data_IF_049679616369
#
_entry.id   IF_049679616369
#
_cell.length_a   1.000
_cell.length_b   1.000
_cell.length_c   1.000
_cell.angle_alpha   90.00
_cell.angle_beta   90.00
_cell.angle_gamma   90.00
#
_symmetry.space_group_name_H-M   'P 1'
#
loop_
_entity.id
_entity.type
_entity.pdbx_description
1 polymer ?
#
# COMPACT_ATOMS: atom_id res chain seq x y z
N UNK A 1 -42.29 1.80 -85.13
CA UNK A 1 -43.79 0.75 -85.15
C UNK A 1 -43.39 -0.47 -85.98
N UNK A 2 -43.12 -1.35 -85.39
CA UNK A 2 -43.29 -2.82 -86.01
C UNK A 2 -44.16 -3.56 -86.25
N UNK A 3 -44.78 -3.43 -87.79
CA UNK A 3 -45.83 -4.12 -87.75
C UNK A 3 -45.34 -5.41 -88.44
N UNK A 4 -45.67 -7.00 -87.76
CA UNK A 4 -45.35 -8.03 -87.93
C UNK A 4 -45.89 -8.52 -89.27
N UNK A 5 -45.72 -9.17 -90.17
CA UNK A 5 -45.59 -9.53 -90.99
C UNK A 5 -47.39 -10.01 -91.40
N UNK A 6 -47.85 -10.53 -90.56
CA UNK A 6 -49.17 -11.29 -89.77
C UNK A 6 -49.96 -10.24 -90.07
N UNK A 7 -49.98 -8.38 -89.34
CA UNK A 7 -50.48 -7.74 -89.16
C UNK A 7 -50.85 -6.82 -90.51
N UNK A 8 -49.73 -6.73 -91.76
CA UNK A 8 -49.81 -6.59 -93.02
C UNK A 8 -50.77 -7.51 -94.01
N UNK A 9 -50.35 -8.79 -93.53
CA UNK A 9 -50.96 -9.53 -94.30
C UNK A 9 -52.76 -9.79 -93.93
N UNK A 10 -53.13 -9.74 -92.44
CA UNK A 10 -54.49 -9.49 -92.35
C UNK A 10 -55.16 -8.18 -92.59
N UNK A 11 -54.41 -7.21 -92.82
CA UNK A 11 -54.58 -5.34 -93.15
C UNK A 11 -54.95 -5.85 -94.75
N UNK A 12 -54.20 -6.24 -95.41
CA UNK A 12 -54.09 -6.60 -96.90
C UNK A 12 -55.48 -7.08 -97.20
N UNK A 13 -56.00 -8.41 -96.68
CA UNK A 13 -57.08 -9.41 -96.79
C UNK A 13 -58.19 -8.23 -96.36
N UNK A 14 -58.16 -7.46 -95.53
CA UNK A 14 -59.28 -6.37 -94.92
C UNK A 14 -59.67 -5.74 -96.36
N UNK A 15 -58.05 -4.99 -96.74
CA UNK A 15 -58.24 -4.16 -97.75
C UNK A 15 -59.34 -4.29 -99.50
N UNK A 16 -58.26 -5.73 -99.53
CA UNK A 16 -59.33 -6.84 -100.47
C UNK A 16 -60.83 -6.91 -100.55
N UNK A 17 -61.35 -7.58 -99.48
CA UNK A 17 -62.68 -7.41 -99.05
C UNK A 17 -62.96 -5.95 -99.63
N UNK A 18 -62.78 -5.09 -98.60
CA UNK A 18 -63.39 -3.47 -98.81
C UNK A 18 -63.52 -3.43 -100.42
N UNK A 19 -62.14 -3.71 -100.79
CA UNK A 19 -62.49 -3.56 -102.61
C UNK A 19 -63.61 -4.19 -102.88
N UNK A 20 -63.44 -5.37 -102.80
CA UNK A 20 -64.32 -6.41 -103.45
C UNK A 20 -66.09 -5.97 -103.36
N UNK A 21 -66.04 -5.70 -101.77
CA UNK A 21 -67.58 -4.70 -101.45
C UNK A 21 -67.96 -3.76 -102.36
N UNK A 22 -66.64 -2.60 -102.36
CA UNK A 22 -67.22 -1.45 -103.29
C UNK A 22 -67.00 -1.65 -104.75
N UNK A 23 -66.73 -2.79 -104.95
CA UNK A 23 -67.11 -3.03 -106.61
C UNK A 23 -68.10 -3.94 -106.73
N UNK A 24 -68.14 -4.33 -105.81
CA UNK A 24 -69.91 -5.23 -105.93
C UNK A 24 -70.84 -3.97 -105.73
N UNK A 25 -70.81 -2.90 -105.30
CA UNK A 25 -71.54 -1.64 -104.77
C UNK A 25 -71.72 -1.20 -106.41
N UNK A 26 -70.31 -0.55 -107.18
CA UNK A 26 -70.84 0.21 -108.26
C UNK A 26 -70.95 -1.03 -109.89
N UNK A 27 -71.59 -2.11 -109.52
CA UNK A 27 -71.92 -2.87 -110.76
C UNK A 27 -73.56 -2.67 -110.64
N UNK A 28 -74.48 -2.58 -111.64
CA UNK A 28 -75.86 -2.28 -111.66
C UNK A 28 -76.78 -3.21 -111.62
N UNK A 29 -75.85 -4.81 -111.85
CA UNK A 29 -76.19 -6.18 -111.76
C UNK A 29 -76.15 -7.26 -110.48
N UNK A 30 -75.73 -7.00 -109.63
CA UNK A 30 -75.84 -7.09 -108.09
C UNK A 30 -76.87 -7.70 -107.40
N UNK A 31 -77.25 -8.87 -106.86
CA UNK A 31 -78.69 -8.97 -106.21
C UNK A 31 -78.48 -8.35 -104.98
N UNK A 32 -79.07 -8.22 -103.99
CA UNK A 32 -79.21 -7.51 -102.76
C UNK A 32 -78.67 -8.47 -101.69
N UNK A 33 -79.32 -9.37 -102.00
CA UNK A 33 -79.04 -10.94 -101.30
C UNK A 33 -77.69 -11.40 -100.51
N UNK A 34 -76.43 -10.76 -102.10
CA UNK A 34 -75.17 -10.96 -101.64
C UNK A 34 -73.91 -10.20 -101.18
N UNK A 35 -75.09 -9.08 -101.22
CA UNK A 35 -73.90 -7.44 -100.05
C UNK A 35 -74.27 -7.82 -98.83
N UNK A 36 -75.29 -8.95 -98.31
CA UNK A 36 -75.53 -8.47 -96.50
C UNK A 36 -74.54 -9.69 -96.30
N UNK A 37 -74.15 -11.14 -96.38
CA UNK A 37 -72.87 -11.44 -95.95
C UNK A 37 -71.73 -11.48 -96.17
N UNK A 38 -71.25 -10.51 -97.34
CA UNK A 38 -70.00 -9.52 -97.61
C UNK A 38 -69.98 -8.52 -96.89
N UNK A 39 -71.04 -8.10 -96.50
CA UNK A 39 -70.84 -6.84 -95.78
C UNK A 39 -70.38 -7.02 -94.05
N UNK A 40 -71.48 -8.11 -93.54
CA UNK A 40 -71.63 -8.96 -92.51
C UNK A 40 -69.54 -9.91 -92.42
N UNK A 41 -69.31 -9.94 -93.33
CA UNK A 41 -67.87 -10.54 -93.45
C UNK A 41 -66.80 -9.49 -92.85
N UNK A 42 -67.29 -8.71 -93.65
CA UNK A 42 -66.09 -7.42 -93.83
C UNK A 42 -66.22 -7.12 -91.97
N UNK A 43 -67.43 -6.38 -91.42
CA UNK A 43 -67.97 -6.36 -89.80
C UNK A 43 -66.96 -7.26 -89.25
N UNK A 44 -67.06 -8.96 -89.55
CA UNK A 44 -66.23 -9.67 -88.77
C UNK A 44 -64.63 -9.67 -88.59
N UNK A 45 -64.11 -9.58 -89.54
CA UNK A 45 -62.96 -9.35 -89.97
C UNK A 45 -62.23 -7.67 -89.72
N UNK A 46 -63.11 -7.03 -89.61
CA UNK A 46 -62.64 -5.53 -88.54
C UNK A 46 -63.20 -5.98 -87.60
N UNK A 47 -63.89 -6.02 -86.84
CA UNK A 47 -64.02 -6.63 -85.45
C UNK A 47 -63.10 -7.68 -84.83
N UNK A 48 -62.57 -8.55 -85.28
CA UNK A 48 -61.11 -9.51 -85.51
C UNK A 48 -60.10 -8.50 -85.03
N UNK A 49 -59.72 -7.67 -86.03
CA UNK A 49 -58.72 -7.28 -86.21
C UNK A 49 -58.56 -5.71 -85.33
N UNK A 50 -59.73 -5.25 -84.61
CA UNK A 50 -59.65 -4.62 -84.01
C UNK A 50 -59.31 -5.31 -82.14
N UNK A 51 -59.71 -5.91 -82.07
CA UNK A 51 -59.89 -7.49 -80.76
C UNK A 51 -58.23 -7.68 -80.96
N UNK A 52 -57.81 -7.89 -81.75
CA UNK A 52 -56.21 -8.38 -82.20
C UNK A 52 -55.21 -6.87 -82.00
N UNK A 53 -55.98 -6.15 -81.76
CA UNK A 53 -54.84 -4.94 -81.94
C UNK A 53 -55.11 -4.61 -80.52
N UNK A 54 -56.48 -4.31 -80.16
CA UNK A 54 -56.23 -4.33 -78.73
C UNK A 54 -55.64 -5.62 -77.32
N UNK A 55 -56.02 -6.84 -78.20
CA UNK A 55 -55.14 -7.56 -77.27
C UNK A 55 -53.77 -7.38 -77.15
N UNK A 56 -53.11 -7.18 -78.72
CA UNK A 56 -51.49 -6.80 -78.40
C UNK A 56 -51.58 -5.79 -77.62
N UNK A 57 -52.14 -4.34 -78.04
CA UNK A 57 -51.85 -3.08 -77.69
C UNK A 57 -52.01 -3.39 -75.42
N UNK A 58 -52.83 -4.62 -75.00
CA UNK A 58 -52.90 -4.79 -73.56
C UNK A 58 -51.61 -5.90 -73.26
N UNK A 59 -51.33 -6.70 -74.37
CA UNK A 59 -50.33 -7.38 -73.78
C UNK A 59 -48.71 -6.33 -73.74
N UNK A 60 -48.40 -5.87 -75.07
CA UNK A 60 -47.28 -5.07 -74.96
C UNK A 60 -47.62 -3.97 -73.80
N UNK A 61 -48.45 -3.38 -73.29
CA UNK A 61 -48.62 -2.82 -71.93
C UNK A 61 -48.36 -3.45 -70.63
N UNK A 62 -48.99 -4.82 -70.76
CA UNK A 62 -48.77 -5.49 -69.34
C UNK A 62 -46.90 -5.76 -69.28
N UNK A 63 -46.58 -6.34 -70.78
CA UNK A 63 -44.83 -6.56 -70.90
C UNK A 63 -43.92 -5.85 -70.81
N UNK A 64 -44.42 -3.98 -71.08
CA UNK A 64 -43.65 -3.08 -70.58
C UNK A 64 -43.93 -3.11 -69.40
N UNK A 65 -44.98 -3.28 -68.45
CA UNK A 65 -45.22 -3.50 -66.84
C UNK A 65 -43.91 -4.23 -66.50
N UNK A 66 -44.83 -4.90 -66.45
CA UNK A 66 -43.55 -6.44 -65.69
C UNK A 66 -42.00 -6.06 -66.23
N UNK A 67 -41.82 -5.90 -67.36
CA UNK A 67 -40.23 -5.63 -67.53
C UNK A 67 -39.94 -4.23 -66.45
N UNK A 68 -40.72 -3.46 -66.38
CA UNK A 68 -40.70 -2.13 -65.39
C UNK A 68 -40.63 -2.61 -63.83
N UNK A 69 -41.07 -3.28 -63.48
CA UNK A 69 -41.77 -4.44 -62.03
C UNK A 69 -40.16 -5.20 -61.61
N UNK A 70 -39.80 -5.84 -62.84
CA UNK A 70 -38.79 -6.58 -63.06
C UNK A 70 -37.24 -5.87 -62.97
N UNK A 71 -37.08 -4.73 -63.29
CA UNK A 71 -35.97 -3.60 -63.44
C UNK A 71 -36.24 -2.75 -62.17
N UNK A 72 -37.45 -2.36 -61.63
CA UNK A 72 -37.30 -2.09 -59.70
C UNK A 72 -37.13 -3.41 -59.18
N UNK A 73 -37.14 -4.16 -58.92
CA UNK A 73 -37.08 -5.41 -58.13
C UNK A 73 -35.36 -5.66 -57.94
N UNK A 74 -35.37 -5.82 -59.40
CA UNK A 74 -33.17 -5.79 -59.40
C UNK A 74 -33.07 -5.03 -59.06
N UNK A 75 -32.89 -3.50 -59.06
CA UNK A 75 -32.21 -1.95 -58.79
C UNK A 75 -32.45 -2.26 -57.35
N UNK A 76 -33.68 -2.78 -56.08
CA UNK A 76 -34.15 -2.81 -55.34
C UNK A 76 -33.17 -4.07 -54.61
N UNK A 77 -33.29 -4.95 -54.99
CA UNK A 77 -31.96 -6.23 -54.45
C UNK A 77 -30.21 -5.56 -54.49
N UNK A 78 -30.10 -5.20 -55.85
CA UNK A 78 -28.54 -4.68 -55.82
C UNK A 78 -28.97 -3.82 -54.60
N UNK A 79 -29.50 -2.65 -54.50
CA UNK A 79 -29.36 -1.76 -53.50
C UNK A 79 -29.34 -2.28 -52.17
N UNK A 80 -30.18 -3.18 -51.65
CA UNK A 80 -30.09 -3.78 -50.42
C UNK A 80 -28.94 -5.04 -50.45
N UNK A 81 -27.98 -5.54 -51.21
CA UNK A 81 -27.25 -5.85 -51.08
C UNK A 81 -25.88 -5.19 -50.97
N UNK A 82 -26.03 -4.28 -51.80
CA UNK A 82 -24.71 -3.31 -50.89
C UNK A 82 -24.76 -3.17 -50.06
N UNK A 83 -26.17 -2.64 -49.24
CA UNK A 83 -26.05 -2.06 -47.96
C UNK A 83 -25.81 -3.39 -46.75
N UNK A 84 -26.16 -4.83 -47.52
CA UNK A 84 -25.46 -5.82 -46.28
C UNK A 84 -23.96 -5.69 -46.49
N UNK A 85 -23.49 -5.66 -47.57
CA UNK A 85 -21.87 -5.71 -48.01
C UNK A 85 -21.35 -4.48 -46.68
N UNK A 86 -22.07 -3.34 -46.89
CA UNK A 86 -21.27 -2.20 -46.19
C UNK A 86 -21.48 -2.46 -44.93
N UNK A 87 -22.53 -2.77 -44.31
CA UNK A 87 -22.23 -3.30 -43.18
C UNK A 87 -21.71 -4.12 -42.57
N UNK A 88 -21.55 -5.33 -43.19
CA UNK A 88 -20.65 -6.51 -42.86
C UNK A 88 -18.93 -5.83 -42.85
N UNK A 89 -18.72 -5.09 -44.01
CA UNK A 89 -17.33 -4.49 -43.89
C UNK A 89 -16.66 -3.45 -42.67
N UNK A 90 -18.32 -2.75 -42.61
CA UNK A 90 -17.87 -1.52 -40.89
C UNK A 90 -17.82 -2.72 -39.81
N UNK A 91 -18.40 -3.60 -39.75
CA UNK A 91 -18.63 -4.13 -38.57
C UNK A 91 -16.96 -5.36 -38.68
N UNK A 92 -16.27 -5.79 -39.98
CA UNK A 92 -15.54 -6.26 -40.06
C UNK A 92 -14.12 -5.33 -39.25
N UNK A 93 -14.57 -4.27 -39.90
CA UNK A 93 -13.48 -2.41 -39.49
C UNK A 93 -13.89 -2.61 -37.79
N UNK A 94 -14.79 -2.53 -37.08
CA UNK A 94 -14.81 -2.86 -35.45
C UNK A 94 -14.87 -3.61 -34.93
N UNK A 95 -14.56 -4.90 -35.62
CA UNK A 95 -13.96 -5.58 -34.79
C UNK A 95 -12.40 -5.85 -34.81
N UNK A 96 -11.96 -5.62 -36.30
CA UNK A 96 -10.33 -5.30 -35.81
C UNK A 96 -9.75 -4.11 -35.31
N UNK A 97 -10.66 -3.33 -35.29
CA UNK A 97 -10.22 -1.92 -33.84
C UNK A 97 -10.36 -2.96 -32.78
N UNK A 98 -11.05 -3.56 -32.66
CA UNK A 98 -11.15 -4.54 -30.94
C UNK A 98 -9.76 -4.97 -30.76
N UNK A 99 -9.72 -6.20 -31.75
CA UNK A 99 -8.50 -6.64 -32.04
C UNK A 99 -7.16 -6.00 -31.79
N UNK A 100 -7.48 -4.54 -32.49
CA UNK A 100 -6.31 -3.97 -31.97
C UNK A 100 -5.87 -3.71 -30.77
N UNK A 101 -6.91 -3.15 -29.85
CA UNK A 101 -7.40 -3.04 -28.66
C UNK A 101 -6.72 -3.83 -27.74
N UNK A 102 -7.07 -4.90 -27.68
CA UNK A 102 -6.79 -5.99 -27.21
C UNK A 102 -5.31 -6.77 -27.22
N UNK A 103 -4.44 -6.70 -28.59
CA UNK A 103 -3.03 -6.62 -28.56
C UNK A 103 -2.15 -5.30 -27.91
N UNK A 104 -2.77 -4.11 -27.62
CA UNK A 104 -2.14 -3.37 -27.13
C UNK A 104 -2.23 -3.26 -25.87
N UNK A 105 -3.14 -3.87 -25.14
CA UNK A 105 -3.41 -3.78 -24.18
C UNK A 105 -2.51 -5.28 -23.13
N UNK A 106 -2.84 -6.35 -24.27
CA UNK A 106 -1.80 -7.19 -23.97
C UNK A 106 -0.63 -6.98 -23.94
N UNK A 107 0.16 -6.04 -25.24
CA UNK A 107 1.21 -6.04 -25.57
C UNK A 107 2.02 -5.35 -24.24
N UNK A 108 0.83 -4.11 -24.08
CA UNK A 108 1.77 -3.27 -22.05
C UNK A 108 1.67 -3.79 -20.90
N UNK A 109 0.68 -4.72 -20.79
CA UNK A 109 0.62 -6.21 -19.59
C UNK A 109 1.88 -6.86 -19.93
N UNK A 110 2.39 -7.63 -21.16
CA UNK A 110 3.27 -7.98 -21.10
C UNK A 110 4.49 -7.73 -20.92
N UNK A 111 4.77 -6.16 -21.54
CA UNK A 111 5.79 -5.04 -20.96
C UNK A 111 5.90 -4.84 -19.05
N UNK A 112 4.98 -4.59 -19.28
CA UNK A 112 4.79 -4.65 -17.22
C UNK A 112 4.82 -5.89 -16.43
N UNK A 113 4.74 -7.23 -16.83
CA UNK A 113 4.79 -8.10 -16.30
C UNK A 113 5.98 -8.87 -16.59
N UNK A 114 6.87 -8.39 -17.45
CA UNK A 114 8.19 -9.06 -17.68
C UNK A 114 9.26 -7.89 -17.12
N UNK A 115 8.95 -6.20 -16.87
CA UNK A 115 9.82 -5.65 -15.96
C UNK A 115 9.57 -5.84 -14.86
N UNK A 116 8.12 -6.55 -13.88
CA UNK A 116 7.67 -6.90 -12.95
C UNK A 116 8.83 -8.64 -12.59
N UNK A 117 8.73 -9.55 -13.45
CA UNK A 117 9.56 -10.56 -13.51
C UNK A 117 10.85 -10.46 -13.42
N UNK A 118 11.40 -9.95 -14.54
CA UNK A 118 12.56 -8.75 -14.59
C UNK A 118 13.17 -8.67 -12.79
N UNK A 119 12.17 -7.80 -12.39
CA UNK A 119 12.75 -7.17 -10.74
C UNK A 119 12.60 -8.56 -9.99
N UNK A 120 11.34 -9.27 -10.25
CA UNK A 120 11.20 -10.52 -9.19
C UNK A 120 11.93 -11.50 -8.85
N UNK A 121 12.87 -11.69 -9.93
CA UNK A 121 14.20 -12.46 -10.32
C UNK A 121 15.09 -11.99 -8.79
N UNK A 122 15.42 -10.91 -9.59
CA UNK A 122 16.44 -9.95 -8.97
C UNK A 122 16.25 -9.78 -7.17
N UNK A 123 14.51 -9.81 -6.96
CA UNK A 123 14.04 -9.42 -5.79
C UNK A 123 14.01 -10.77 -4.73
N UNK A 124 13.32 -12.06 -5.77
CA UNK A 124 13.40 -13.22 -4.74
C UNK A 124 14.09 -13.68 -3.57
N UNK A 125 15.40 -13.40 -3.99
CA UNK A 125 17.17 -13.69 -3.47
C UNK A 125 16.58 -13.08 -2.32
N UNK A 126 16.10 -11.43 -2.62
CA UNK A 126 16.07 -10.45 -1.33
C UNK A 126 15.08 -10.69 -0.90
N UNK A 127 14.10 -11.41 -0.92
CA UNK A 127 12.38 -11.05 -0.34
C UNK A 127 12.40 -12.44 0.29
N UNK A 128 12.93 -13.21 0.34
CA UNK A 128 12.94 -14.51 1.42
C UNK A 128 13.58 -13.77 2.48
N UNK A 129 15.28 -13.21 2.09
CA UNK A 129 16.54 -12.62 3.10
C UNK A 129 15.11 -11.45 4.04
N UNK A 130 14.23 -10.36 2.74
CA UNK A 130 13.67 -9.53 3.74
C UNK A 130 12.58 -10.08 4.54
N UNK A 131 11.78 -11.08 4.09
CA UNK A 131 10.80 -11.74 5.20
C UNK A 131 11.24 -12.53 6.22
N UNK A 132 12.57 -12.86 6.16
CA UNK A 132 13.46 -13.27 7.27
C UNK A 132 13.30 -12.48 8.25
N UNK A 133 14.37 -11.29 7.83
CA UNK A 133 13.82 -10.11 8.60
C UNK A 133 12.58 -9.23 8.93
N UNK A 134 11.86 -9.07 7.85
CA UNK A 134 10.58 -9.06 8.44
C UNK A 134 9.85 -9.65 9.75
N UNK A 135 9.92 -10.75 9.77
CA UNK A 135 9.61 -11.79 10.78
C UNK A 135 10.22 -11.18 11.91
N UNK A 136 11.32 -11.21 12.10
CA UNK A 136 12.46 -10.55 12.85
C UNK A 136 12.28 -9.06 13.43
N UNK A 137 11.79 -7.99 12.53
CA UNK A 137 11.36 -6.93 12.56
C UNK A 137 10.11 -7.32 12.99
N UNK A 138 9.45 -7.42 13.10
CA UNK A 138 7.95 -7.11 13.88
C UNK A 138 8.00 -7.76 14.86
N UNK A 139 8.83 -8.48 15.17
CA UNK A 139 8.89 -9.26 16.60
C UNK A 139 9.49 -7.84 17.46
N UNK A 140 9.82 -7.65 16.79
CA UNK A 140 10.79 -6.22 17.49
C UNK A 140 9.82 -4.83 17.76
N UNK A 141 9.22 -4.42 16.14
CA UNK A 141 8.65 -3.72 16.17
C UNK A 141 7.13 -3.65 16.72
N UNK A 142 6.74 -4.50 17.87
CA UNK A 142 6.04 -4.18 18.76
C UNK A 142 6.43 -3.21 19.95
N UNK A 143 7.30 -2.63 19.74
CA UNK A 143 8.24 -1.48 21.05
C UNK A 143 7.52 -0.33 20.07
N UNK A 144 7.71 -0.29 18.60
CA UNK A 144 8.53 0.95 18.35
C UNK A 144 7.66 2.23 18.32
N UNK A 145 6.60 2.44 18.33
CA UNK A 145 5.35 3.94 18.87
C UNK A 145 6.23 4.54 20.45
N UNK A 146 6.57 3.35 21.32
CA UNK A 146 6.87 4.06 22.63
C UNK A 146 8.27 4.09 22.54
N UNK A 147 8.72 4.34 21.21
CA UNK A 147 10.55 3.82 21.58
C UNK A 147 11.09 5.36 21.03
N UNK A 148 10.63 6.40 20.60
CA UNK A 148 11.25 8.02 20.19
C UNK A 148 10.81 8.83 21.87
N UNK A 149 10.16 8.23 22.75
CA UNK A 149 10.02 9.27 23.85
C UNK A 149 10.95 8.26 24.76
N UNK A 150 10.92 7.13 24.76
CA UNK A 150 12.36 6.12 25.39
C UNK A 150 13.78 6.41 25.02
N UNK A 151 13.87 7.26 23.83
CA UNK A 151 15.06 7.28 23.23
C UNK A 151 15.35 8.64 24.33
N UNK A 152 14.72 9.63 24.11
CA UNK A 152 15.06 11.04 24.67
C UNK A 152 15.17 10.66 26.78
N UNK A 153 14.47 9.55 26.91
CA UNK A 153 14.44 9.30 28.52
C UNK A 153 15.51 8.79 28.52
N UNK A 154 16.26 8.25 27.51
CA UNK A 154 17.77 7.29 27.87
C UNK A 154 18.47 8.22 27.59
N UNK A 155 18.69 9.60 27.30
CA UNK A 155 19.64 10.12 27.17
C UNK A 155 19.45 11.03 28.35
N UNK A 156 18.39 11.59 28.81
CA UNK A 156 18.07 12.36 30.34
C UNK A 156 18.63 12.18 31.25
N UNK A 157 18.29 10.50 31.01
CA UNK A 157 18.31 9.47 32.89
C UNK A 157 20.14 9.66 32.48
N UNK A 158 21.08 8.79 31.47
CA UNK A 158 22.44 8.89 31.84
C UNK A 158 23.22 10.42 32.39
N UNK A 159 22.09 11.65 31.45
CA UNK A 159 23.05 12.86 32.22
C UNK A 159 22.79 12.78 33.19
N UNK A 160 21.65 12.79 33.66
CA UNK A 160 21.38 12.55 35.48
C UNK A 160 22.25 11.80 36.03
N UNK A 161 22.78 10.50 35.62
CA UNK A 161 23.45 9.89 36.59
C UNK A 161 24.94 9.59 36.63
N UNK A 162 25.33 10.78 35.27
CA UNK A 162 26.66 10.93 35.32
C UNK A 162 26.96 12.41 36.39
N UNK A 163 25.96 13.28 36.32
CA UNK A 163 25.71 14.08 37.53
C UNK A 163 26.03 13.53 38.91
N UNK A 164 25.16 12.60 39.05
CA UNK A 164 24.98 11.82 40.42
C UNK A 164 25.84 11.23 41.07
N UNK A 165 27.09 10.63 40.04
CA UNK A 165 28.40 9.68 40.18
C UNK A 165 29.15 10.76 40.67
N UNK A 166 29.48 11.79 39.51
CA UNK A 166 29.97 13.05 39.91
C UNK A 166 30.38 13.38 41.26
N UNK A 167 28.97 14.16 41.77
CA UNK A 167 28.67 14.41 43.35
C UNK A 167 29.01 12.96 44.35
N UNK A 168 29.17 11.67 43.87
CA UNK A 168 29.51 10.94 45.15
C UNK A 168 30.80 10.86 44.87
N UNK A 169 31.58 10.74 44.42
CA UNK A 169 33.26 10.80 43.94
C UNK A 169 33.08 12.27 45.03
N UNK A 170 32.88 13.18 44.38
CA UNK A 170 33.34 14.36 45.14
C UNK A 170 33.33 14.27 46.65
N UNK A 171 31.76 13.63 46.85
CA UNK A 171 31.70 13.09 48.46
C UNK A 171 32.41 12.57 48.92
N UNK A 172 33.00 11.50 48.32
CA UNK A 172 33.95 10.66 48.98
C UNK A 172 35.53 11.61 49.01
N UNK A 173 35.34 12.07 48.35
CA UNK A 173 37.09 12.84 48.62
C UNK A 173 37.06 13.59 49.83
N UNK A 174 35.51 14.32 50.05
CA UNK A 174 35.58 14.91 51.16
C UNK A 174 35.48 14.29 52.46
N UNK A 175 35.18 12.94 52.51
CA UNK A 175 34.96 12.42 53.68
C UNK A 175 36.40 11.78 54.08
N UNK A 176 37.35 11.48 52.87
CA UNK A 176 38.38 11.03 52.94
C UNK A 176 39.65 12.23 53.74
N UNK A 177 39.07 13.67 53.20
CA UNK A 177 40.33 14.59 54.02
C UNK A 177 39.31 14.53 55.24
N UNK A 178 38.20 14.91 55.62
CA UNK A 178 37.49 15.22 57.01
C UNK A 178 38.03 13.47 58.07
N UNK A 179 38.30 12.47 57.22
CA UNK A 179 39.12 11.46 57.90
C UNK A 179 40.37 11.69 58.10
N UNK A 180 41.36 12.33 57.37
CA UNK A 180 42.49 12.28 57.04
C UNK A 180 42.42 13.44 58.22
N UNK A 181 42.24 14.69 58.24
CA UNK A 181 42.08 15.55 58.91
C UNK A 181 41.89 15.27 60.61
N UNK A 182 40.81 14.69 61.14
CA UNK A 182 40.33 13.91 62.31
C UNK A 182 41.30 12.92 62.99
N UNK A 183 42.42 11.91 62.05
CA UNK A 183 43.32 11.32 62.01
C UNK A 183 43.86 11.76 62.76
N UNK A 184 44.67 13.16 62.17
CA UNK A 184 45.57 13.96 62.72
C UNK A 184 45.27 14.76 64.39
N UNK A 185 44.24 14.94 64.20
CA UNK A 185 43.91 15.45 65.45
C UNK A 185 43.25 14.43 66.43
N UNK A 186 43.39 12.98 66.23
CA UNK A 186 43.58 12.25 67.28
C UNK A 186 44.81 11.76 67.50
N UNK A 187 46.04 11.65 66.41
CA UNK A 187 47.48 11.66 67.10
C UNK A 187 48.09 12.36 68.05
N UNK A 188 47.37 13.94 67.91
CA UNK A 188 47.75 14.76 68.64
C UNK A 188 47.20 14.73 69.82
N UNK A 189 46.05 14.78 69.89
CA UNK A 189 45.37 13.99 71.38
C UNK A 189 45.98 13.07 72.11
N UNK A 190 46.57 12.04 71.48
CA UNK A 190 47.39 10.99 71.89
C UNK A 190 48.75 11.32 72.54
N UNK A 191 49.26 12.07 72.07
CA UNK A 191 50.18 12.57 72.35
C UNK A 191 50.46 13.58 73.84
N UNK A 192 49.22 14.18 73.28
CA UNK A 192 48.57 15.03 74.55
C UNK A 192 48.51 14.41 76.04
N UNK A 193 47.62 13.13 75.81
CA UNK A 193 47.46 12.06 76.83
C UNK A 193 48.88 11.82 77.37
N UNK A 194 49.77 11.15 76.79
CA UNK A 194 50.93 10.40 77.35
C UNK A 194 51.75 11.59 78.10
N UNK A 195 51.60 13.12 77.70
CA UNK A 195 51.98 14.37 78.45
C UNK A 195 51.64 14.48 79.69
N UNK A 196 49.91 14.48 80.01
CA UNK A 196 49.35 14.36 80.94
C UNK A 196 49.64 13.31 82.09
N UNK A 197 49.69 11.99 81.41
CA UNK A 197 50.32 10.49 82.28
C UNK A 197 51.32 11.35 83.22
N UNK A 198 52.63 11.46 81.92
CA UNK A 198 54.14 12.02 82.80
C UNK A 198 54.18 12.99 83.90
N UNK A 199 53.28 14.20 83.58
CA UNK A 199 53.16 15.59 84.67
C UNK A 199 52.38 14.81 85.73
N UNK A 200 51.41 13.84 85.99
CA UNK A 200 50.82 12.95 87.02
C UNK A 200 51.58 12.15 87.41
N UNK A 201 52.71 11.54 86.94
CA UNK A 201 53.73 10.68 87.59
C UNK A 201 54.78 11.52 88.52
N UNK A 202 54.95 12.87 87.81
CA UNK A 202 55.75 13.62 88.67
C UNK A 202 54.89 14.19 89.56
N UNK A 203 53.72 14.60 89.64
CA UNK A 203 52.93 14.82 90.77
C UNK A 203 52.43 13.54 92.16
N UNK A 204 52.61 12.46 91.62
CA UNK A 204 52.27 11.55 92.40
C UNK A 204 53.89 11.27 93.53
N UNK A 205 55.30 11.31 92.62
CA UNK A 205 56.72 11.26 92.97
C UNK A 205 56.66 12.76 94.10
N UNK A 206 56.44 13.73 93.43
CA UNK A 206 56.51 14.67 94.69
C UNK A 206 55.68 14.81 95.89
N UNK A 207 54.35 14.39 95.34
CA UNK A 207 53.02 13.88 96.49
C UNK A 207 53.62 13.08 97.61
N UNK A 208 55.06 11.70 97.26
CA UNK A 208 55.24 10.81 98.22
C UNK A 208 56.28 11.33 99.04
N UNK A 209 56.82 12.09 98.15
CA UNK A 209 58.65 12.77 98.74
C UNK A 209 57.34 14.02 100.01
N UNK A 210 56.66 14.30 99.79
CA UNK A 210 56.06 15.41 100.64
C UNK A 210 55.63 14.34 101.84
N UNK A 211 54.59 13.60 102.09
CA UNK A 211 54.75 12.72 102.68
C UNK A 211 55.53 12.29 103.33
N UNK A 212 56.65 11.82 102.70
CA UNK A 212 58.03 11.45 104.05
C UNK A 212 58.71 12.69 104.37
N UNK A 213 58.32 13.60 104.18
CA UNK A 213 58.56 14.83 104.55
C UNK A 213 57.77 15.32 105.84
N UNK A 214 56.58 15.07 105.68
CA UNK A 214 56.02 15.21 106.77
C UNK A 214 55.66 14.23 107.61
N UNK A 215 56.15 13.09 107.32
CA UNK A 215 56.29 11.98 108.16
C UNK A 215 57.64 12.50 109.29
N UNK A 216 58.77 12.55 108.45
CA UNK A 216 59.87 12.79 109.20
C UNK A 216 59.86 13.97 109.95
N UNK A 217 58.82 15.71 109.49
CA UNK A 217 58.69 16.23 110.58
C UNK A 217 57.51 15.72 111.58
N UNK A 218 56.65 14.87 111.61
CA UNK A 218 56.07 14.47 112.86
C UNK A 218 56.21 13.97 113.94
N UNK A 219 57.88 12.71 113.06
CA UNK A 219 58.22 11.96 114.08
C UNK A 219 59.16 13.08 115.00
N UNK A 220 59.93 14.30 114.43
CA UNK A 220 60.73 15.00 115.22
C UNK A 220 59.84 16.09 115.81
N UNK A 221 58.82 16.03 115.42
CA UNK A 221 57.32 17.33 115.91
C UNK A 221 56.95 16.12 117.63
N UNK A 222 57.30 15.19 117.30
CA UNK A 222 57.05 14.27 118.50
C UNK A 222 58.30 13.92 119.75
N UNK A 223 59.16 13.80 118.90
CA UNK A 223 59.87 13.69 119.79
C UNK A 223 61.03 14.86 120.79
N UNK A 224 60.11 16.22 120.06
CA UNK A 224 60.15 17.51 120.52
C UNK A 224 59.35 17.86 122.23
N UNK A 225 58.51 16.69 122.43
CA UNK A 225 57.23 16.65 123.23
C UNK A 225 56.68 17.78 123.30
N UNK A 226 56.56 18.88 124.50
CA UNK A 226 55.69 19.85 124.68
C UNK A 226 55.54 21.14 123.66
N UNK A 227 57.09 21.14 123.12
CA UNK A 227 57.80 22.53 122.72
C UNK A 227 57.27 21.97 120.73
N UNK A 228 57.12 20.64 120.47
CA UNK A 228 56.74 20.10 119.41
C UNK A 228 55.21 20.40 118.94
N UNK A 229 54.52 20.50 119.96
CA UNK A 229 52.94 20.33 119.56
C UNK A 229 52.48 21.21 118.02
N UNK A 230 52.97 22.48 117.82
CA UNK A 230 52.11 23.23 117.04
C UNK A 230 52.92 22.75 115.43
N UNK A 231 54.15 22.33 115.36
CA UNK A 231 54.65 21.32 114.04
C UNK A 231 53.96 20.22 113.77
N UNK A 232 53.82 19.15 115.09
CA UNK A 232 53.01 17.97 114.79
C UNK A 232 51.52 18.38 114.44
N UNK A 233 50.83 19.06 114.38
CA UNK A 233 49.67 19.83 113.85
C UNK A 233 49.98 20.18 112.58
N UNK A 234 50.73 20.86 111.67
CA UNK A 234 51.16 20.95 110.48
C UNK A 234 51.58 20.17 109.69
N UNK A 235 52.39 19.27 110.21
CA UNK A 235 52.82 17.67 109.93
C UNK A 235 52.04 16.67 109.68
N UNK A 236 51.02 16.82 110.51
CA UNK A 236 49.52 15.68 110.05
C UNK A 236 48.89 16.68 109.00
N UNK A 237 48.50 17.37 108.67
CA UNK A 237 47.38 18.56 107.66
C UNK A 237 48.71 18.51 106.59
N UNK A 238 49.96 18.73 106.42
CA UNK A 238 50.54 18.33 105.05
C UNK A 238 50.49 16.94 104.67
N UNK A 239 50.31 15.72 105.77
CA UNK A 239 50.27 14.42 105.36
C UNK A 239 48.73 14.26 104.94
N UNK A 240 47.70 14.68 105.67
CA UNK A 240 46.56 14.77 104.78
C UNK A 240 46.33 15.38 103.79
N UNK A 241 46.73 16.52 103.20
CA UNK A 241 46.73 16.94 101.66
C UNK A 241 47.69 16.68 101.01
N UNK A 242 48.73 15.37 100.88
CA UNK A 242 49.45 14.63 100.57
C UNK A 242 48.76 13.16 100.09
N UNK A 243 48.01 12.59 100.95
CA UNK A 243 46.92 11.74 100.93
C UNK A 243 45.73 12.23 99.81
N UNK A 244 45.43 13.30 99.80
CA UNK A 244 44.00 13.87 99.51
C UNK A 244 44.89 13.68 97.70
N UNK A 245 45.86 14.60 97.54
CA UNK A 245 46.77 14.67 96.75
C UNK A 245 46.73 13.58 95.64
N UNK A 246 47.29 12.51 96.11
CA UNK A 246 47.34 11.17 95.50
C UNK A 246 46.22 10.22 95.39
N UNK A 247 45.34 10.19 95.68
CA UNK A 247 43.49 9.90 95.56
C UNK A 247 43.10 11.23 94.86
N UNK A 248 43.65 12.33 94.25
CA UNK A 248 42.87 12.99 93.30
C UNK A 248 43.83 12.81 91.95
N UNK A 249 45.43 12.31 91.82
CA UNK A 249 46.09 12.05 90.70
C UNK A 249 45.39 9.98 90.13
N UNK A 250 44.82 9.27 91.56
CA UNK A 250 44.38 8.01 91.32
C UNK A 250 43.04 8.84 90.03
N UNK A 251 42.45 9.62 90.75
CA UNK A 251 40.82 9.54 90.10
C UNK A 251 41.28 10.12 88.60
N UNK A 252 42.49 10.78 88.53
CA UNK A 252 42.22 11.69 87.20
C UNK A 252 42.79 10.53 86.05
N UNK A 253 43.86 9.87 86.70
CA UNK A 253 44.39 8.17 85.82
C UNK A 253 43.09 7.74 85.51
N UNK A 254 41.87 7.28 85.95
CA UNK A 254 40.86 6.56 85.26
C UNK A 254 40.67 7.45 84.42
N UNK A 255 40.20 8.64 84.50
CA UNK A 255 39.55 9.37 83.81
C UNK A 255 40.49 9.55 82.14
N UNK A 256 41.68 9.61 82.00
CA UNK A 256 42.13 9.28 81.50
C UNK A 256 42.38 8.29 81.08
N UNK A 257 42.34 7.00 81.53
CA UNK A 257 42.19 5.56 80.93
C UNK A 257 40.71 5.33 79.79
N UNK A 258 39.99 6.08 80.33
CA UNK A 258 38.19 6.19 79.70
C UNK A 258 39.26 7.00 78.44
N UNK A 259 39.80 7.92 78.34
CA UNK A 259 39.73 8.70 77.18
C UNK A 259 40.55 7.58 76.21
N UNK A 260 41.56 7.20 76.75
CA UNK A 260 42.35 6.12 75.84
C UNK A 260 41.92 5.20 75.34
N UNK A 261 40.88 4.71 75.60
CA UNK A 261 39.17 3.70 75.18
C UNK A 261 39.10 4.35 74.33
N UNK A 262 38.08 5.50 74.92
CA UNK A 262 37.36 6.45 73.64
C UNK A 262 38.15 6.46 72.55
N UNK A 263 39.14 7.02 72.72
CA UNK A 263 40.40 7.44 71.55
C UNK A 263 40.45 6.34 70.42
N UNK A 264 41.02 5.10 71.27
CA UNK A 264 40.92 3.85 70.50
C UNK A 264 40.14 3.54 69.89
N UNK A 265 38.99 3.47 70.14
CA UNK A 265 37.55 3.58 69.58
C UNK A 265 36.76 4.16 68.47
N UNK A 266 37.28 5.32 68.26
CA UNK A 266 37.06 6.29 67.14
C UNK A 266 38.77 6.29 66.31
N UNK A 267 39.58 6.21 66.50
CA UNK A 267 40.60 5.37 65.66
C UNK A 267 40.44 4.41 64.78
N UNK A 268 39.61 3.15 65.21
CA UNK A 268 39.22 2.10 64.51
C UNK A 268 38.34 2.82 63.77
N UNK A 269 37.56 3.66 63.99
CA UNK A 269 36.21 4.23 63.10
C UNK A 269 36.85 5.08 61.61
N UNK A 270 38.09 5.42 62.13
CA UNK A 270 39.01 6.36 61.16
C UNK A 270 39.55 5.44 60.73
N UNK A 271 40.00 4.34 60.99
CA UNK A 271 40.75 3.19 60.12
C UNK A 271 39.45 2.86 58.79
N UNK A 272 38.82 2.39 59.49
CA UNK A 272 37.47 2.38 58.62
C UNK A 272 37.00 3.35 56.90
N UNK A 273 37.32 4.53 57.42
CA UNK A 273 37.43 5.68 56.81
C UNK A 273 38.77 5.62 56.41
N UNK A 274 39.85 5.08 56.43
CA UNK A 274 40.64 5.33 55.20
C UNK A 274 40.70 4.28 54.30
N UNK A 275 39.75 3.05 54.44
CA UNK A 275 39.61 1.84 53.32
C UNK A 275 38.36 1.88 52.46
N UNK A 276 37.71 3.62 52.57
CA UNK A 276 36.68 3.82 51.37
C UNK A 276 37.65 4.32 50.53
N UNK A 277 37.77 3.31 49.43
CA UNK A 277 37.92 3.19 48.27
C UNK A 277 37.46 4.29 47.24
N UNK A 278 38.32 5.20 46.49
CA UNK A 278 38.38 5.63 45.28
C UNK A 278 37.85 5.13 44.23
N UNK A 279 38.65 3.52 44.26
CA UNK A 279 38.47 3.08 43.20
C UNK A 279 37.23 2.88 42.45
N UNK A 280 35.87 2.63 43.95
CA UNK A 280 34.17 2.01 43.07
C UNK A 280 34.22 3.19 42.59
N UNK A 281 34.62 4.33 43.26
CA UNK A 281 33.67 5.88 42.59
C UNK A 281 34.06 5.53 40.74
N UNK A 282 35.41 5.51 40.73
CA UNK A 282 35.85 5.81 39.64
C UNK A 282 35.76 4.65 38.37
N UNK A 283 35.49 3.28 39.09
CA UNK A 283 34.99 2.39 38.57
C UNK A 283 33.57 2.20 37.62
N UNK A 284 32.90 2.68 39.23
CA UNK A 284 31.91 2.81 38.51
C UNK A 284 30.93 4.13 37.46
N UNK A 285 32.07 5.46 37.22
CA UNK A 285 32.29 6.18 36.17
C UNK A 285 32.63 5.61 34.90
N UNK A 286 33.40 4.43 34.93
CA UNK A 286 34.23 3.64 33.76
C UNK A 286 32.92 2.84 33.01
N UNK A 287 32.15 2.42 33.94
CA UNK A 287 30.88 1.43 33.90
C UNK A 287 29.78 2.06 32.92
N UNK A 288 29.87 3.13 33.96
CA UNK A 288 28.84 4.30 33.01
C UNK A 288 29.36 4.92 31.76
N UNK A 289 30.37 5.07 31.44
CA UNK A 289 30.70 5.72 30.51
C UNK A 289 30.86 4.36 28.89
N UNK A 290 31.25 3.05 29.44
CA UNK A 290 30.70 2.31 28.63
C UNK A 290 29.28 1.85 28.68
N UNK A 291 28.94 1.74 29.46
CA UNK A 291 26.80 1.50 29.14
C UNK A 291 26.73 2.63 28.37
N UNK A 292 27.05 4.19 28.45
CA UNK A 292 26.66 5.33 27.91
C UNK A 292 26.78 4.85 25.98
N UNK A 293 28.00 4.24 26.02
CA UNK A 293 28.63 3.88 24.56
C UNK A 293 28.03 2.98 24.22
N UNK A 294 27.45 1.82 24.48
CA UNK A 294 26.51 1.10 24.14
C UNK A 294 25.58 1.59 23.96
N UNK A 295 24.46 2.16 24.94
CA UNK A 295 23.23 2.75 24.70
C UNK A 295 23.01 3.70 23.42
N UNK A 296 24.31 4.42 23.08
CA UNK A 296 24.05 5.29 21.93
C UNK A 296 24.54 4.65 20.59
N UNK A 297 24.93 3.60 20.65
CA UNK A 297 24.84 2.27 20.00
C UNK A 297 23.70 1.84 19.17
N UNK A 298 23.08 1.38 20.47
CA UNK A 298 21.80 0.80 20.27
C UNK A 298 20.65 2.08 19.58
N UNK A 299 20.79 3.14 19.96
CA UNK A 299 20.31 4.14 19.81
C UNK A 299 20.17 4.84 18.01
N UNK A 300 21.41 4.19 17.99
CA UNK A 300 21.49 4.71 16.53
C UNK A 300 21.25 3.56 15.49
N UNK A 301 21.52 2.35 16.07
CA UNK A 301 20.82 1.19 15.15
C UNK A 301 19.19 0.52 15.16
N UNK A 302 18.79 1.30 16.67
CA UNK A 302 17.12 1.49 16.17
C UNK A 302 16.60 2.79 15.43
N UNK A 303 17.32 4.11 15.10
CA UNK A 303 16.93 4.75 14.64
C UNK A 303 16.97 4.18 12.99
N UNK A 304 18.02 3.78 12.42
CA UNK A 304 18.35 2.94 11.60
C UNK A 304 17.08 1.75 10.85
N UNK A 305 17.29 1.18 12.30
CA UNK A 305 15.73 -0.10 11.76
C UNK A 305 14.52 0.64 11.55
N UNK A 306 14.66 1.81 11.94
CA UNK A 306 13.25 2.58 11.99
C UNK A 306 13.17 3.41 10.53
N UNK A 307 14.28 3.94 9.92
CA UNK A 307 14.27 4.03 8.55
C UNK A 307 14.13 3.21 7.35
N UNK A 308 14.70 1.97 8.12
CA UNK A 308 14.65 0.81 7.20
C UNK A 308 13.11 0.06 6.84
N UNK A 309 12.56 0.29 8.18
CA UNK A 309 11.30 -0.12 8.01
C UNK A 309 10.18 0.86 7.64
N UNK A 310 10.30 1.95 7.25
CA UNK A 310 9.50 2.79 6.31
C UNK A 310 9.99 3.08 4.73
N UNK A 311 10.88 2.92 4.50
CA UNK A 311 11.15 1.98 3.57
C UNK A 311 10.88 1.04 2.65
N UNK A 312 10.87 0.02 3.37
CA UNK A 312 10.22 -1.50 3.53
C UNK A 312 8.49 -1.26 3.17
N UNK A 313 7.51 -0.55 4.01
CA UNK A 313 6.30 -0.14 4.36
C UNK A 313 6.18 0.52 2.79
N UNK A 314 6.75 1.44 2.19
CA UNK A 314 6.52 2.38 0.90
C UNK A 314 6.73 1.42 -0.50
N UNK A 315 7.95 0.45 -0.42
CA UNK A 315 8.13 -0.79 -1.34
C UNK A 315 6.83 -1.42 -1.00
N UNK A 316 5.93 -2.01 0.24
CA UNK A 316 5.02 -2.59 0.10
C UNK A 316 3.91 -2.38 -0.79
N UNK A 317 3.77 -0.95 -0.28
CA UNK A 317 2.57 0.09 -0.51
C UNK A 317 2.22 -0.35 -2.12
N UNK A 318 3.26 0.41 -2.35
CA UNK A 318 3.61 0.30 -4.33
C UNK A 318 3.35 -0.85 -4.72
N UNK A 319 4.06 -2.71 -4.24
CA UNK A 319 3.84 -3.79 -4.50
C UNK A 319 2.03 -4.10 -4.93
N UNK A 320 1.57 -3.37 -3.34
CA UNK A 320 0.18 -3.75 -3.87
C UNK A 320 -0.54 -3.33 -4.59
N UNK A 321 -0.52 -1.83 -4.94
CA UNK A 321 -0.82 -1.28 -6.13
C UNK A 321 -0.74 -1.94 -7.33
N UNK A 322 0.71 -2.14 -7.50
CA UNK A 322 0.83 -2.90 -8.77
C UNK A 322 0.00 -4.03 -8.80
N UNK A 323 0.24 -5.00 -7.84
CA UNK A 323 -0.67 -6.22 -7.65
C UNK A 323 -2.52 -5.97 -7.86
N UNK A 324 -2.83 -4.77 -7.65
CA UNK A 324 -4.39 -4.33 -8.32
C UNK A 324 -4.35 -4.16 -9.55
N UNK A 325 -3.41 -3.22 -10.22
CA UNK A 325 -3.43 -3.85 -11.50
C UNK A 325 -3.23 -4.67 -12.28
N UNK A 326 -2.62 -5.71 -11.88
CA UNK A 326 -2.35 -6.78 -12.11
C UNK A 326 -3.95 -7.24 -12.25
N UNK A 327 -4.72 -8.06 -11.87
CA UNK A 327 -6.15 -7.76 -11.40
C UNK A 327 -6.42 -7.51 -12.50
N UNK A 328 -6.69 -6.50 -12.36
CA UNK A 328 -7.90 -5.65 -13.56
C UNK A 328 -7.25 -5.40 -15.08
N UNK A 329 -6.01 -6.19 -14.91
CA UNK A 329 -5.59 -6.24 -16.65
C UNK A 329 -6.45 -7.54 -17.09
N UNK A 330 -6.44 -8.81 -15.96
CA UNK A 330 -7.17 -9.79 -16.21
C UNK A 330 -8.04 -10.15 -16.53
N UNK A 331 -9.11 -9.15 -15.96
CA UNK A 331 -10.26 -9.21 -16.07
C UNK A 331 -10.47 -8.45 -17.54
N UNK A 332 -9.88 -6.96 -17.95
CA UNK A 332 -10.03 -6.38 -19.06
C UNK A 332 -9.75 -7.40 -20.25
N UNK A 333 -8.64 -8.15 -20.34
CA UNK A 333 -8.05 -8.88 -21.06
C UNK A 333 -9.55 -10.02 -21.63
N UNK A 334 -10.15 -10.66 -20.65
CA UNK A 334 -11.28 -11.04 -20.46
C UNK A 334 -12.21 -11.05 -21.05
N UNK A 335 -12.53 -9.48 -20.50
CA UNK A 335 -13.95 -8.69 -21.09
C UNK A 335 -13.97 -8.61 -22.59
N UNK A 336 -12.73 -8.17 -23.40
CA UNK A 336 -12.17 -7.51 -23.98
C UNK A 336 -12.52 -8.95 -25.77
N UNK A 337 -12.03 -9.70 -24.95
CA UNK A 337 -11.97 -11.59 -25.79
C UNK A 337 -13.18 -11.78 -26.02
N UNK A 338 -14.03 -11.63 -24.67
CA UNK A 338 -15.54 -12.21 -25.21
C UNK A 338 -16.37 -11.34 -25.91
N UNK A 339 -15.88 -9.82 -25.58
CA UNK A 339 -16.78 -9.15 -26.71
C UNK A 339 -16.29 -9.38 -28.38
N UNK A 340 -15.11 -9.44 -28.58
CA UNK A 340 -14.35 -10.04 -29.74
C UNK A 340 -15.43 -11.13 -29.89
N UNK A 341 -15.27 -12.43 -29.31
CA UNK A 341 -15.81 -13.36 -29.77
C UNK A 341 -17.47 -13.04 -29.88
N UNK A 342 -17.90 -12.90 -29.34
CA UNK A 342 -19.54 -12.42 -28.84
C UNK A 342 -19.91 -11.58 -30.92
N UNK A 343 -18.83 -10.48 -30.82
CA UNK A 343 -19.27 -9.95 -32.05
C UNK A 343 -19.11 -10.83 -33.12
N UNK A 344 -17.69 -11.77 -33.83
CA UNK A 344 -17.04 -12.53 -34.35
C UNK A 344 -18.30 -14.03 -34.32
N UNK A 345 -19.45 -14.08 -33.81
CA UNK A 345 -20.31 -15.10 -33.94
C UNK A 345 -20.89 -14.26 -34.87
N UNK A 346 -21.99 -13.27 -34.19
CA UNK A 346 -22.54 -12.60 -35.16
C UNK A 346 -22.20 -12.38 -36.52
N UNK A 347 -21.40 -11.97 -36.65
CA UNK A 347 -21.08 -11.32 -38.16
C UNK A 347 -20.97 -12.76 -39.27
N UNK A 348 -20.35 -14.28 -38.30
CA UNK A 348 -20.23 -15.37 -39.33
C UNK A 348 -21.99 -15.91 -39.25
N UNK A 349 -22.94 -15.81 -38.10
CA UNK A 349 -24.32 -16.03 -38.64
C UNK A 349 -24.80 -15.05 -39.95
N UNK A 350 -24.08 -13.95 -39.77
CA UNK A 350 -24.80 -12.68 -40.62
C UNK A 350 -24.65 -12.82 -42.16
N UNK A 351 -23.25 -13.22 -42.01
CA UNK A 351 -22.16 -13.45 -43.77
C UNK A 351 -22.82 -15.48 -44.23
N UNK A 352 -23.18 -15.85 -43.20
CA UNK A 352 -24.12 -17.35 -43.39
C UNK A 352 -25.78 -17.35 -43.87
N UNK A 353 -25.85 -16.14 -43.76
CA UNK A 353 -27.45 -15.87 -43.99
C UNK A 353 -27.25 -15.18 -45.41
N UNK A 354 -26.46 -14.56 -45.32
CA UNK A 354 -26.02 -13.39 -47.07
C UNK A 354 -25.51 -14.56 -48.07
N UNK A 355 -24.87 -15.64 -47.78
CA UNK A 355 -24.30 -16.68 -48.30
C UNK A 355 -25.78 -16.99 -48.82
N UNK A 356 -26.65 -17.78 -47.89
CA UNK A 356 -27.51 -18.51 -48.24
C UNK A 356 -28.48 -17.82 -49.35
N UNK A 357 -28.34 -16.51 -49.35
CA UNK A 357 -29.33 -16.04 -50.31
C UNK A 357 -28.50 -16.06 -51.60
N UNK A 358 -27.33 -15.69 -51.84
CA UNK A 358 -26.85 -16.11 -53.09
C UNK A 358 -27.47 -17.21 -54.12
N UNK A 359 -27.86 -18.49 -53.30
CA UNK A 359 -28.34 -19.85 -54.08
C UNK A 359 -29.41 -19.53 -54.72
N UNK A 360 -29.22 -19.81 -56.12
CA UNK A 360 -30.78 -19.66 -56.67
C UNK A 360 -31.81 -20.36 -56.48
N UNK A 361 -33.07 -19.47 -55.74
CA UNK A 361 -33.90 -20.17 -55.79
C UNK A 361 -34.96 -20.76 -56.51
N UNK A 362 -35.71 -21.66 -56.19
CA UNK A 362 -36.36 -22.83 -56.92
C UNK A 362 -37.74 -22.06 -57.99
N UNK A 363 -37.18 -20.64 -57.78
CA UNK A 363 -38.72 -20.45 -58.32
C UNK A 363 -38.66 -20.03 -59.85
N UNK A 364 -39.76 -20.45 -60.32
CA UNK A 364 -39.70 -19.98 -61.74
C UNK A 364 -39.96 -18.39 -62.54
N UNK A 365 -40.46 -18.02 -61.70
CA UNK A 365 -40.78 -16.14 -62.15
C UNK A 365 -39.55 -15.54 -61.26
N UNK A 366 -39.15 -14.67 -62.52
CA UNK A 366 -38.00 -13.97 -61.96
C UNK A 366 -38.26 -12.84 -61.37
N UNK A 367 -39.58 -11.98 -61.50
CA UNK A 367 -40.04 -11.06 -60.77
C UNK A 367 -40.29 -11.59 -58.88
N UNK A 368 -40.86 -13.15 -58.71
CA UNK A 368 -40.82 -13.16 -57.78
C UNK A 368 -40.02 -13.44 -56.65
N UNK A 369 -39.04 -13.84 -57.51
CA UNK A 369 -37.51 -14.68 -57.00
C UNK A 369 -37.12 -13.73 -56.28
N UNK A 370 -36.57 -12.02 -57.64
CA UNK A 370 -36.18 -11.01 -56.43
C UNK A 370 -37.08 -10.27 -55.46
N UNK A 371 -38.46 -10.22 -55.36
CA UNK A 371 -39.38 -9.78 -54.34
C UNK A 371 -38.92 -11.00 -53.12
N UNK A 372 -38.93 -11.84 -53.41
CA UNK A 372 -38.26 -13.03 -51.70
C UNK A 372 -36.83 -12.65 -51.60
N UNK A 373 -35.80 -12.64 -52.22
CA UNK A 373 -35.17 -12.32 -51.72
C UNK A 373 -34.65 -11.06 -50.91
N UNK A 374 -35.15 -9.78 -51.97
CA UNK A 374 -35.61 -8.22 -50.94
C UNK A 374 -36.00 -8.81 -49.54
N UNK A 375 -37.74 -9.52 -49.27
CA UNK A 375 -37.54 -9.34 -48.31
C UNK A 375 -36.52 -10.26 -46.86
N UNK A 376 -36.21 -11.62 -47.18
CA UNK A 376 -35.31 -11.70 -46.71
C UNK A 376 -34.06 -11.07 -46.64
N UNK A 377 -33.55 -10.21 -47.42
CA UNK A 377 -31.79 -9.37 -47.09
C UNK A 377 -32.70 -8.74 -46.16
N UNK A 378 -33.76 -7.81 -46.44
CA UNK A 378 -34.20 -6.68 -45.36
C UNK A 378 -34.71 -7.54 -43.51
N UNK A 379 -34.75 -8.58 -43.81
CA UNK A 379 -35.38 -9.45 -42.54
C UNK A 379 -33.78 -9.58 -41.85
N UNK A 380 -32.79 -9.99 -42.75
CA UNK A 380 -31.51 -10.38 -42.53
C UNK A 380 -30.36 -8.45 -42.01
N UNK A 381 -30.69 -8.14 -42.57
CA UNK A 381 -30.15 -6.84 -42.12
C UNK A 381 -30.69 -6.32 -40.84
N UNK A 382 -32.42 -6.04 -40.62
CA UNK A 382 -32.86 -5.90 -39.27
C UNK A 382 -32.48 -6.48 -38.16
N UNK A 383 -32.38 -8.58 -38.24
CA UNK A 383 -31.56 -8.73 -37.26
C UNK A 383 -29.90 -8.70 -37.10
N UNK A 384 -28.93 -8.12 -38.16
CA UNK A 384 -28.13 -7.66 -38.00
C UNK A 384 -27.78 -6.61 -37.57
N UNK A 385 -28.73 -5.65 -37.78
CA UNK A 385 -28.54 -4.05 -36.66
C UNK A 385 -29.07 -4.30 -35.73
N UNK A 386 -30.00 -5.18 -34.72
CA UNK A 386 -30.36 -5.19 -33.53
C UNK A 386 -29.54 -6.02 -32.89
N UNK A 387 -29.10 -6.99 -33.37
CA UNK A 387 -27.68 -7.08 -32.65
C UNK A 387 -26.37 -6.67 -32.58
N UNK A 388 -25.92 -6.25 -33.25
CA UNK A 388 -24.85 -5.42 -33.57
C UNK A 388 -25.21 -4.35 -32.43
N UNK A 389 -26.38 -3.58 -32.45
CA UNK A 389 -26.61 -2.21 -31.24
C UNK A 389 -26.82 -2.74 -30.11
N UNK A 390 -27.23 -4.15 -29.54
CA UNK A 390 -27.26 -4.57 -28.58
C UNK A 390 -26.09 -5.20 -27.79
N UNK A 391 -24.57 -5.37 -28.84
CA UNK A 391 -23.50 -5.74 -28.15
C UNK A 391 -22.68 -4.19 -28.00
N UNK A 392 -22.98 -3.44 -29.10
CA UNK A 392 -22.25 -1.72 -28.31
C UNK A 392 -22.97 -1.19 -27.19
N UNK A 393 -24.67 -1.26 -27.05
CA UNK A 393 -25.14 -1.40 -25.86
C UNK A 393 -24.89 -1.46 -24.50
N UNK A 394 -24.14 -3.10 -24.40
CA UNK A 394 -23.48 -3.74 -23.40
C UNK A 394 -22.28 -3.15 -23.31
N UNK A 395 -21.55 -2.78 -24.38
CA UNK A 395 -20.32 -1.90 -24.37
C UNK A 395 -20.35 -0.54 -23.44
N UNK A 396 -20.96 -0.22 -23.55
CA UNK A 396 -21.99 1.20 -23.07
C UNK A 396 -21.77 1.44 -21.44
N UNK A 397 -22.82 0.36 -20.69
CA UNK A 397 -23.45 -0.11 -19.80
C UNK A 397 -22.11 -0.39 -19.07
N UNK A 398 -20.98 -1.03 -19.55
CA UNK A 398 -19.82 -1.69 -18.53
C UNK A 398 -18.45 -0.73 -18.41
N UNK A 399 -18.75 -0.09 -19.54
CA UNK A 399 -17.53 1.43 -19.44
C UNK A 399 -17.89 2.41 -18.15
N UNK A 400 -19.38 2.22 -18.65
CA UNK A 400 -20.08 3.44 -17.49
C UNK A 400 -19.73 2.76 -15.66
N UNK A 401 -19.90 1.48 -15.46
CA UNK A 401 -19.40 0.92 -14.36
C UNK A 401 -18.00 0.73 -13.66
N UNK A 402 -17.04 1.04 -14.55
CA UNK A 402 -15.72 0.93 -14.59
C UNK A 402 -15.44 2.58 -14.14
N UNK A 403 -15.58 2.91 -14.64
CA UNK A 403 -15.58 4.26 -14.48
C UNK A 403 -16.29 4.75 -13.04
N UNK A 404 -16.84 4.08 -12.30
CA UNK A 404 -17.74 4.54 -10.85
C UNK A 404 -17.12 3.86 -9.78
N UNK A 405 -16.06 2.76 -10.33
CA UNK A 405 -14.74 1.99 -9.28
C UNK A 405 -13.05 2.85 -9.31
N UNK A 406 -13.28 3.78 -10.29
CA UNK A 406 -12.31 4.68 -10.59
C UNK A 406 -12.38 5.67 -9.52
N UNK A 407 -12.58 5.37 -8.26
CA UNK A 407 -12.69 6.34 -7.25
C UNK A 407 -11.83 6.16 -5.83
N UNK A 408 -10.37 5.72 -6.50
CA UNK A 408 -9.46 5.42 -5.24
C UNK A 408 -8.90 6.58 -4.03
N UNK A 409 -9.42 6.39 -3.09
CA UNK A 409 -9.17 7.06 -1.76
C UNK A 409 -8.18 5.49 -1.32
#
# INVERSE_FOLDING_TARGET
MNLRHDDLAVGAALLLQILALCAALLQPAVSPWLLGPLAAACLASVAYFVLMLSARRNWRVAQAERRQQLHAAMQACDQRSEQAFVTAREQFGTLRGSIGQAYEIIGTATSRLTGNLTGLEQHSESQMEMLRQLVESLVQSAHGAEQQEQIAGIKRFGEDTEVIVGKLIGFMAHVQDAGSRTATNFSRMESLMGAVVHFLNSVNEVTKQTDLLALNAAIEAARAGEAGRGFAVVADEVRKLAARTNEFSVRIRGLLTDIESCMGSVGSSIGLLSNLDMGVGESSRQNMSLMWQEMDKLNTAATKQSEHISDVSQKIHKMVLDGIVSLQFEDLVRQLLEQVQNRASLLEDYMGELQALQRPGAEADGLQRFRNRITRLDTALDRAAQGFAELDRKQIQQKSVDAGSIDLF
#
